data_IF_048735494872
#
_entry.id   IF_048735494872
#
_cell.length_a   1.000
_cell.length_b   1.000
_cell.length_c   1.000
_cell.angle_alpha   90.00
_cell.angle_beta   90.00
_cell.angle_gamma   90.00
#
_symmetry.space_group_name_H-M   'P 1'
#
loop_
_entity.id
_entity.type
_entity.pdbx_description
1 polymer ?
#
# COMPACT_ATOMS: atom_id res chain seq x y z
N UNK A 1 -1.61 17.70 6.46
CA UNK A 1 -2.22 16.51 5.71
C UNK A 1 -2.65 15.13 5.39
N UNK A 2 -3.57 15.51 5.54
CA UNK A 2 -4.67 14.03 5.73
C UNK A 2 -4.19 12.60 5.30
N UNK A 3 -4.07 11.00 5.41
CA UNK A 3 -3.86 9.88 4.80
C UNK A 3 -4.25 9.77 3.23
N UNK A 4 -5.38 10.61 2.80
CA UNK A 4 -5.95 10.48 1.43
C UNK A 4 -4.83 11.61 0.73
N UNK A 5 -4.35 12.29 1.22
CA UNK A 5 -3.27 12.94 0.51
C UNK A 5 -1.87 12.30 0.36
N UNK A 6 -1.36 11.80 1.51
CA UNK A 6 -0.51 10.78 1.22
C UNK A 6 -0.47 9.77 0.34
N UNK A 7 -1.73 9.02 0.54
CA UNK A 7 -1.92 8.40 -0.81
C UNK A 7 -1.77 8.02 -2.02
N UNK A 8 -2.32 9.88 -1.99
CA UNK A 8 -2.29 10.21 -3.72
C UNK A 8 -1.18 10.57 -3.88
N UNK A 9 -0.02 11.11 -3.10
CA UNK A 9 1.27 11.45 -3.02
C UNK A 9 2.31 9.88 -3.86
N UNK A 10 1.59 8.44 -2.95
CA UNK A 10 2.26 6.86 -3.42
C UNK A 10 2.41 7.05 -4.70
N UNK A 11 0.63 6.86 -5.06
CA UNK A 11 0.24 6.76 -6.56
C UNK A 11 0.75 7.94 -7.57
N UNK A 12 1.08 8.90 -7.48
CA UNK A 12 1.84 9.72 -8.32
C UNK A 12 3.60 9.24 -8.36
N UNK A 13 4.03 9.36 -7.69
CA UNK A 13 5.45 9.22 -7.56
C UNK A 13 5.66 8.10 -8.06
N UNK A 14 5.40 6.54 -7.67
CA UNK A 14 5.60 5.17 -7.66
C UNK A 14 6.63 4.45 -7.51
N UNK A 15 7.29 3.64 -7.81
CA UNK A 15 8.65 2.75 -8.00
C UNK A 15 9.31 2.79 -6.25
N UNK A 16 10.43 3.37 -6.06
CA UNK A 16 11.00 2.92 -4.75
C UNK A 16 10.64 4.06 -3.64
N UNK A 17 10.14 5.43 -4.06
CA UNK A 17 10.08 6.26 -3.29
C UNK A 17 8.68 6.37 -2.96
N UNK A 18 7.63 5.85 -3.84
CA UNK A 18 6.19 5.51 -3.47
C UNK A 18 6.42 4.15 -2.95
N UNK A 19 7.31 3.55 -2.75
CA UNK A 19 7.16 2.50 -1.84
C UNK A 19 7.59 2.81 -0.25
N UNK A 20 8.39 3.73 -0.06
CA UNK A 20 8.97 4.37 1.09
C UNK A 20 7.96 5.31 1.78
N UNK A 21 7.31 6.18 0.79
CA UNK A 21 5.95 6.42 1.39
C UNK A 21 4.70 5.68 1.99
N UNK A 22 4.78 4.95 0.97
CA UNK A 22 3.10 4.09 1.34
C UNK A 22 4.07 2.96 2.61
N UNK A 23 5.02 2.92 3.31
CA UNK A 23 5.30 2.71 4.04
C UNK A 23 5.21 3.32 5.70
N UNK A 24 5.61 4.40 5.24
CA UNK A 24 5.15 5.68 6.34
C UNK A 24 3.73 6.03 6.16
N UNK A 25 2.74 5.20 5.95
CA UNK A 25 1.47 5.29 5.59
C UNK A 25 0.73 4.87 6.35
N UNK A 26 1.37 3.18 6.03
CA UNK A 26 0.35 2.02 6.86
C UNK A 26 0.84 1.77 7.89
N UNK A 27 -0.49 1.61 8.79
CA UNK A 27 0.24 1.00 10.35
C UNK A 27 0.24 -0.16 10.42
N UNK A 28 0.57 -0.97 11.55
CA UNK A 28 1.40 -2.05 11.95
C UNK A 28 0.78 -2.96 11.62
N UNK A 29 -0.55 -2.91 12.33
CA UNK A 29 -2.17 -3.31 12.31
C UNK A 29 -2.93 -3.28 10.83
N UNK A 30 -2.09 -2.98 10.10
CA UNK A 30 -3.40 -2.70 8.75
C UNK A 30 -4.06 -3.88 8.51
N UNK A 31 -5.62 -3.78 7.93
CA UNK A 31 -6.37 -4.91 7.13
C UNK A 31 -6.52 -4.20 6.07
N UNK A 32 -6.39 -5.10 4.87
CA UNK A 32 -6.02 -5.08 3.36
C UNK A 32 -7.13 -5.71 2.87
N UNK A 33 -8.07 -5.58 2.19
CA UNK A 33 -9.06 -6.14 1.42
C UNK A 33 -8.74 -5.92 0.03
N UNK A 34 -8.39 -7.04 -0.60
CA UNK A 34 -8.06 -7.44 -2.32
C UNK A 34 -9.59 -8.17 -2.89
N UNK A 35 -9.79 -7.42 -3.98
CA UNK A 35 -10.43 -8.02 -5.01
C UNK A 35 -10.45 -9.55 -5.53
N UNK A 36 -8.90 -9.77 -5.55
CA UNK A 36 -8.31 -11.09 -6.06
C UNK A 36 -8.39 -12.02 -4.91
N UNK A 37 -7.98 -11.63 -3.40
CA UNK A 37 -7.77 -12.93 -2.56
C UNK A 37 -9.32 -13.20 -1.81
N UNK A 38 -10.56 -11.54 -1.63
CA UNK A 38 -11.38 -12.29 -1.36
C UNK A 38 -11.21 -12.83 0.54
N UNK A 39 -10.42 -12.05 1.00
CA UNK A 39 -9.99 -12.38 2.45
C UNK A 39 -8.92 -11.61 3.14
N UNK A 40 -9.39 -11.08 4.36
CA UNK A 40 -8.68 -9.67 5.35
C UNK A 40 -6.93 -10.07 5.25
N UNK A 41 -6.28 -9.51 5.13
CA UNK A 41 -4.92 -9.34 4.61
C UNK A 41 -4.40 -8.85 5.80
N UNK A 42 -3.84 -9.45 7.11
CA UNK A 42 -3.52 -8.69 8.38
C UNK A 42 -1.94 -8.38 8.54
N UNK A 43 -2.13 -6.57 8.60
CA UNK A 43 -0.40 -6.58 8.72
C UNK A 43 0.34 -5.98 7.94
N UNK A 44 1.27 -4.69 8.06
CA UNK A 44 2.04 -3.72 7.28
C UNK A 44 2.62 -4.76 6.26
N UNK A 45 3.37 -5.56 6.70
CA UNK A 45 4.29 -6.56 5.60
C UNK A 45 3.49 -7.32 4.40
N UNK A 46 2.33 -8.06 4.70
CA UNK A 46 1.52 -8.60 3.43
C UNK A 46 0.79 -7.37 2.51
N UNK A 47 0.42 -6.56 3.25
CA UNK A 47 0.06 -5.47 2.47
C UNK A 47 0.81 -4.96 1.79
N UNK A 48 1.54 -4.61 2.56
CA UNK A 48 3.63 -3.98 1.05
C UNK A 48 3.59 -5.23 0.05
N UNK A 49 3.62 -5.93 0.63
CA UNK A 49 3.88 -7.10 -0.59
C UNK A 49 3.06 -7.02 -1.86
N UNK A 50 1.87 -7.35 -1.64
CA UNK A 50 0.25 -7.20 -2.34
C UNK A 50 0.66 -5.57 -3.19
N UNK A 51 0.48 -4.64 -2.60
CA UNK A 51 0.74 -3.37 -3.15
C UNK A 51 1.56 -3.08 -3.81
N UNK A 52 2.75 -3.47 -3.61
CA UNK A 52 3.59 -3.28 -4.45
C UNK A 52 3.78 -4.14 -5.54
N UNK A 53 3.65 -5.45 -5.49
CA UNK A 53 3.10 -6.43 -7.13
C UNK A 53 2.63 -6.13 -7.81
N UNK A 54 0.95 -5.30 -6.91
CA UNK A 54 0.13 -4.94 -8.11
C UNK A 54 0.56 -3.67 -8.53
N UNK A 55 1.38 -2.69 -7.85
CA UNK A 55 2.28 -1.55 -8.84
C UNK A 55 3.05 -1.43 -9.73
N UNK A 56 3.28 -2.88 -10.02
CA UNK A 56 4.15 -3.72 -11.41
C UNK A 56 3.51 -4.16 -12.42
N UNK A 57 2.17 -3.74 -12.34
CA UNK A 57 1.25 -4.53 -13.35
C UNK A 57 0.32 -3.64 -14.22
N UNK A 58 0.54 -2.03 -13.79
CA UNK A 58 -0.24 -1.28 -14.16
C UNK A 58 0.64 0.32 -14.35
#
# INVERSE_FOLDING_TARGET
MSAIEKWHEVMKVGGKEGASKLDSLLHDDVIFYSPVVFTPQKGKKITMLYLSAASGVF
#
